data_IF_344715653870
#
_entry.id   IF_344715653870
#
_cell.length_a   1.000
_cell.length_b   1.000
_cell.length_c   1.000
_cell.angle_alpha   90.00
_cell.angle_beta   90.00
_cell.angle_gamma   90.00
#
_symmetry.space_group_name_H-M   'P 1'
#
loop_
_entity.id
_entity.type
_entity.pdbx_description
1 polymer ?
#
# COMPACT_ATOMS: atom_id res chain seq x y z
N UNK A 1 -5.90 -7.78 0.90
CA UNK A 1 -6.04 -6.14 1.18
C UNK A 1 -4.93 -5.91 1.96
N UNK A 2 -4.36 -6.11 2.41
CA UNK A 2 -3.28 -5.85 3.34
C UNK A 2 -2.06 -5.17 2.56
N UNK A 3 -1.88 -6.27 1.59
CA UNK A 3 -0.60 -5.26 0.45
C UNK A 3 -0.90 -4.71 0.27
N UNK A 4 -2.20 -3.84 -0.75
CA UNK A 4 -2.85 -2.64 -0.67
C UNK A 4 -2.87 -1.32 0.17
N UNK A 5 -3.43 -1.49 1.70
CA UNK A 5 -2.89 -1.00 2.86
C UNK A 5 -1.56 -0.48 3.20
N UNK A 6 -0.56 -1.58 3.15
CA UNK A 6 0.69 -1.18 3.58
C UNK A 6 1.36 -0.43 2.20
N UNK A 7 1.01 -0.68 1.26
CA UNK A 7 0.99 0.31 -0.34
C UNK A 7 0.80 1.72 -0.47
N UNK A 8 -0.33 1.95 0.80
CA UNK A 8 -0.72 3.32 0.56
C UNK A 8 0.05 4.25 0.00
N UNK A 9 -0.37 4.87 -1.10
CA UNK A 9 0.50 5.74 -1.47
C UNK A 9 -0.01 7.83 -1.31
N UNK A 10 -0.82 7.37 -0.02
CA UNK A 10 -0.78 8.63 0.77
C UNK A 10 0.60 9.60 1.24
N UNK A 11 0.79 10.77 1.05
CA UNK A 11 1.85 11.41 1.59
C UNK A 11 2.12 10.65 2.56
N UNK A 12 1.63 10.80 3.88
CA UNK A 12 2.31 10.15 5.32
C UNK A 12 2.32 8.51 5.30
N UNK A 13 1.92 7.97 4.88
CA UNK A 13 2.16 6.83 4.90
C UNK A 13 3.44 6.40 4.30
N UNK A 14 3.76 7.25 2.71
CA UNK A 14 4.94 7.40 2.04
C UNK A 14 5.74 7.57 2.64
N UNK A 15 6.09 8.76 3.60
CA UNK A 15 6.85 8.95 4.33
C UNK A 15 7.28 8.46 5.41
N UNK A 16 6.12 7.94 5.96
CA UNK A 16 6.56 6.65 7.10
C UNK A 16 7.33 5.61 6.43
N UNK A 17 6.88 5.12 5.54
CA UNK A 17 7.69 3.75 4.95
C UNK A 17 8.95 4.40 3.88
N UNK A 18 8.95 5.18 3.82
CA UNK A 18 10.36 5.71 3.44
C UNK A 18 11.28 5.92 4.43
N UNK A 19 11.16 6.43 5.76
CA UNK A 19 11.71 6.96 7.24
C UNK A 19 12.47 5.01 7.93
N UNK A 20 11.10 4.24 7.48
CA UNK A 20 11.72 2.84 7.89
C UNK A 20 12.36 2.34 6.84
N UNK A 21 12.62 2.28 5.37
CA UNK A 21 13.05 1.33 4.92
C UNK A 21 12.31 0.39 3.91
N UNK A 22 10.83 0.48 4.13
CA UNK A 22 10.09 -0.55 3.87
C UNK A 22 9.59 -0.78 2.67
N UNK A 23 9.70 -1.61 1.73
CA UNK A 23 8.88 -1.28 0.38
C UNK A 23 7.62 -1.16 0.21
N UNK A 24 6.93 -0.91 -0.56
CA UNK A 24 5.50 -1.11 -1.12
C UNK A 24 4.99 -1.94 -1.18
N UNK A 25 3.89 -2.45 0.22
CA UNK A 25 3.19 -3.71 0.25
C UNK A 25 4.00 -4.16 1.32
N UNK A 26 5.04 -4.16 1.93
CA UNK A 26 5.80 -4.38 3.02
C UNK A 26 4.77 -4.13 4.23
N UNK A 27 4.81 -4.82 5.26
CA UNK A 27 4.32 -5.01 6.42
C UNK A 27 5.00 -4.59 7.51
N UNK A 28 4.57 -3.35 8.64
CA UNK A 28 5.58 -3.05 9.29
C UNK A 28 6.04 -3.38 10.19
N UNK A 29 6.81 -3.64 10.38
CA UNK A 29 7.67 -4.74 11.78
C UNK A 29 7.16 -4.20 13.10
N UNK A 30 6.77 -4.51 13.88
CA UNK A 30 6.51 -4.73 15.78
C UNK A 30 8.03 -4.58 15.99
N UNK A 31 8.69 -3.44 16.80
CA UNK A 31 9.93 -3.84 16.93
C UNK A 31 10.32 -4.42 18.39
N UNK A 32 11.44 -5.36 18.11
CA UNK A 32 11.36 -6.40 19.40
C UNK A 32 10.98 -6.31 20.53
N UNK A 33 10.39 -6.57 21.49
CA UNK A 33 9.79 -6.16 22.83
C UNK A 33 8.38 -5.62 22.41
N UNK A 34 7.92 -4.94 21.88
CA UNK A 34 6.82 -4.65 21.88
C UNK A 34 6.09 -5.26 21.78
N UNK A 35 4.82 -5.36 22.66
CA UNK A 35 3.59 -6.38 22.54
C UNK A 35 2.99 -5.85 21.63
N UNK A 36 2.39 -6.81 20.26
CA UNK A 36 1.69 -5.99 19.49
C UNK A 36 -0.06 -6.02 19.83
N UNK A 37 -0.23 -4.53 20.12
CA UNK A 37 -1.64 -4.11 20.55
C UNK A 37 -2.29 -4.72 19.38
N UNK A 38 -3.25 -5.32 19.53
CA UNK A 38 -4.67 -6.32 18.71
C UNK A 38 -5.21 -5.05 18.29
N UNK A 39 -4.75 -4.77 16.47
CA UNK A 39 -5.50 -3.46 16.36
C UNK A 39 -6.21 -4.66 14.68
N UNK A 40 -7.46 -4.26 14.78
CA UNK A 40 -8.07 -5.14 13.54
C UNK A 40 -7.42 -5.20 12.09
N UNK A 41 -7.17 -6.15 11.35
CA UNK A 41 -6.73 -6.18 10.23
C UNK A 41 -7.54 -5.43 9.25
N UNK A 42 -6.46 -4.69 8.48
CA UNK A 42 -6.64 -3.14 7.38
C UNK A 42 -8.06 -3.64 6.33
N UNK A 43 -9.15 -3.36 6.19
CA UNK A 43 -9.76 -3.88 5.04
C UNK A 43 -10.55 -2.51 4.26
N UNK A 44 -10.90 -2.39 3.18
CA UNK A 44 -11.42 -0.95 2.62
C UNK A 44 -13.21 -1.48 2.57
N UNK A 45 -13.42 -0.52 3.19
CA UNK A 45 -15.08 -0.06 3.69
C UNK A 45 -15.23 0.89 2.17
N UNK A 46 -14.68 0.96 1.58
CA UNK A 46 -14.93 1.43 0.18
C UNK A 46 -14.18 1.55 -1.02
N UNK A 47 -14.45 1.50 -2.40
CA UNK A 47 -13.24 1.72 -3.63
C UNK A 47 -14.11 2.29 -4.44
N UNK A 48 -13.69 3.63 -4.75
CA UNK A 48 -14.20 4.36 -5.73
C UNK A 48 -13.13 4.75 -7.03
N UNK A 49 -13.29 4.81 -8.14
CA UNK A 49 -12.96 5.76 -9.54
C UNK A 49 -12.32 6.72 -9.05
N UNK A 50 -11.08 7.35 -9.81
CA UNK A 50 -10.49 8.70 -9.42
C UNK A 50 -10.85 9.28 -11.01
N UNK A 51 -11.78 9.84 -11.62
CA UNK A 51 -11.70 9.85 -12.90
C UNK A 51 -11.43 8.73 -13.88
N UNK A 52 -10.68 8.73 -14.48
CA UNK A 52 -10.12 7.09 -15.89
C UNK A 52 -8.99 7.05 -14.88
N UNK A 53 -7.55 7.06 -14.28
CA UNK A 53 -6.75 6.84 -13.92
C UNK A 53 -6.55 6.28 -12.47
N UNK A 54 -7.02 6.11 -11.65
CA UNK A 54 -6.88 5.98 -10.55
C UNK A 54 -8.32 5.07 -9.92
N UNK A 55 -7.97 4.36 -8.54
CA UNK A 55 -8.99 3.96 -7.64
C UNK A 55 -7.92 5.11 -5.77
N UNK A 56 -9.43 5.18 -5.51
CA UNK A 56 -9.13 5.45 -4.06
C UNK A 56 -9.80 4.41 -2.76
N UNK A 57 -9.70 4.35 -2.17
CA UNK A 57 -10.11 3.60 -1.19
C UNK A 57 -10.35 4.16 0.21
N UNK A 58 -11.29 3.61 0.98
CA UNK A 58 -11.51 4.16 1.97
C UNK A 58 -11.29 2.50 2.61
N UNK A 59 -10.34 2.98 4.60
CA UNK A 59 -10.35 1.72 5.14
C UNK A 59 -10.76 2.23 6.49
N UNK A 60 -11.34 0.90 7.26
CA UNK A 60 -11.53 0.71 8.34
C UNK A 60 -11.07 0.84 9.65
N UNK A 61 -9.40 1.26 9.35
CA UNK A 61 -8.34 2.12 10.33
C UNK A 61 -8.61 3.62 9.90
N UNK A 62 -9.47 4.23 9.40
CA UNK A 62 -9.68 6.00 9.08
C UNK A 62 -8.30 6.49 7.76
N UNK A 63 -7.61 5.42 7.20
CA UNK A 63 -7.03 6.15 5.78
C UNK A 63 -8.06 6.33 4.55
N UNK A 64 -8.21 7.67 3.92
CA UNK A 64 -8.96 7.36 3.06
C UNK A 64 -8.43 8.57 1.84
N UNK A 65 -7.05 8.58 1.64
CA UNK A 65 -6.23 9.52 0.88
C UNK A 65 -5.54 9.34 0.02
N UNK A 66 -5.44 7.85 -0.07
CA UNK A 66 -4.44 7.08 -0.74
C UNK A 66 -5.45 7.07 -2.42
N UNK A 67 -3.96 7.35 -3.59
CA UNK A 67 -4.82 7.47 -4.71
C UNK A 67 -3.82 6.68 -5.28
N UNK A 68 -4.46 5.62 -5.98
CA UNK A 68 -3.84 4.29 -6.57
C UNK A 68 -3.79 4.43 -8.25
N UNK A 69 -3.14 5.08 -8.49
CA UNK A 69 -3.11 5.11 -10.14
C UNK A 69 -3.12 3.63 -10.58
N UNK A 70 -3.51 3.62 -11.89
CA UNK A 70 -3.46 2.31 -12.75
C UNK A 70 -1.70 1.79 -13.09
N UNK A 71 -1.08 2.86 -13.18
CA UNK A 71 0.80 2.56 -13.41
C UNK A 71 1.13 2.55 -12.10
N UNK A 72 0.78 2.91 -10.94
CA UNK A 72 1.48 2.85 -9.38
C UNK A 72 1.02 1.36 -9.21
N UNK A 73 -0.01 1.10 -9.44
CA UNK A 73 -0.59 -0.44 -8.94
C UNK A 73 0.10 -1.54 -9.80
N UNK A 74 0.47 -0.96 -11.31
CA UNK A 74 1.57 -2.42 -11.87
C UNK A 74 2.72 -2.56 -11.28
N UNK A 75 3.19 -0.98 -11.17
CA UNK A 75 4.73 -1.00 -10.60
C UNK A 75 4.90 -1.52 -9.10
N UNK A 76 3.89 -1.53 -7.85
CA UNK A 76 3.51 -2.66 -6.41
C UNK A 76 3.23 -3.98 -7.13
N UNK A 77 3.11 -4.26 -8.11
CA UNK A 77 2.30 -5.31 -8.19
C UNK A 77 3.38 -6.69 -8.10
N UNK A 78 2.54 -7.80 -6.97
CA UNK A 78 3.89 -8.89 -7.03
C UNK A 78 3.66 -9.89 -8.11
N UNK A 79 2.90 -10.03 -8.99
CA UNK A 79 2.27 -10.97 -9.96
C UNK A 79 3.95 -11.11 -10.59
N UNK A 80 3.98 -12.47 -11.16
CA UNK A 80 5.23 -12.89 -12.28
C UNK A 80 5.37 -11.92 -13.46
N UNK A 81 4.12 -11.52 -13.93
CA UNK A 81 3.87 -10.73 -15.28
C UNK A 81 4.64 -9.39 -14.96
N UNK A 82 4.39 -8.56 -13.68
CA UNK A 82 4.66 -7.36 -13.70
C UNK A 82 6.16 -7.24 -13.12
N UNK A 83 6.98 -8.25 -12.07
CA UNK A 83 7.98 -8.13 -11.79
C UNK A 83 8.89 -8.51 -13.04
N UNK A 84 8.55 -9.37 -13.89
CA UNK A 84 9.26 -9.39 -15.27
C UNK A 84 9.54 -8.55 -16.14
N UNK A 85 8.60 -7.55 -16.11
CA UNK A 85 8.93 -5.96 -16.75
C UNK A 85 9.37 -4.92 -16.17
N UNK A 86 9.84 -4.96 -14.70
CA UNK A 86 10.59 -4.31 -14.33
C UNK A 86 11.93 -4.53 -14.22
N UNK A 87 12.28 -6.21 -14.51
CA UNK A 87 13.82 -7.05 -14.33
C UNK A 87 14.26 -6.55 -16.28
N UNK A 88 13.37 -6.53 -17.08
CA UNK A 88 13.90 -5.81 -18.08
C UNK A 88 13.87 -4.49 -18.78
N UNK A 89 13.55 -3.70 -17.69
CA UNK A 89 13.71 -2.02 -17.68
C UNK A 89 15.12 -1.83 -17.08
N UNK A 90 15.49 -2.48 -16.33
CA UNK A 90 16.66 -2.42 -15.79
C UNK A 90 17.95 -2.57 -16.20
#
# INVERSE_FOLDING_TARGET
FTFLRDACPCALCSEERRNEGRRAGESPHSKPGELPMFRPAPKPTHAEPVGRYALRFTWNDGHLHGIYSWEYLREICPCEECGAREAVTS
#
